data_IF_109483419508
#
_entry.id   IF_109483419508
#
_cell.length_a   1.000
_cell.length_b   1.000
_cell.length_c   1.000
_cell.angle_alpha   90.00
_cell.angle_beta   90.00
_cell.angle_gamma   90.00
#
_symmetry.space_group_name_H-M   'P 1'
#
loop_
_entity.id
_entity.type
_entity.pdbx_description
1 polymer ?
#
# COMPACT_ATOMS: atom_id res chain seq x y z
N UNK A 1 -19.21 12.64 16.53
CA UNK A 1 -18.53 12.89 15.40
C UNK A 1 -18.37 14.17 14.48
N UNK A 2 -18.04 15.33 15.23
CA UNK A 2 -17.79 16.55 14.62
C UNK A 2 -15.97 16.41 14.56
N UNK A 3 -15.61 15.81 15.81
CA UNK A 3 -13.87 16.38 16.37
C UNK A 3 -12.79 15.84 14.76
N UNK A 4 -13.40 14.81 14.43
CA UNK A 4 -12.34 14.23 13.98
C UNK A 4 -12.00 14.78 12.16
N UNK A 5 -13.17 14.92 11.48
CA UNK A 5 -12.76 15.50 10.44
C UNK A 5 -11.91 17.42 10.55
N UNK A 6 -12.11 17.97 11.79
CA UNK A 6 -11.32 19.24 12.00
C UNK A 6 -10.01 18.83 11.77
N UNK A 7 -9.49 17.60 12.62
CA UNK A 7 -8.28 16.81 12.70
C UNK A 7 -7.71 16.50 11.80
N UNK A 8 -8.51 15.74 10.86
CA UNK A 8 -8.12 14.97 9.46
C UNK A 8 -7.58 16.35 8.15
N UNK A 9 -8.49 17.87 8.42
CA UNK A 9 -7.81 18.31 7.55
C UNK A 9 -6.76 19.26 7.87
N UNK A 10 -6.49 19.56 9.47
CA UNK A 10 -4.94 20.31 9.76
C UNK A 10 -3.88 19.30 9.25
N UNK A 11 -3.99 17.81 9.74
CA UNK A 11 -3.41 17.31 9.10
C UNK A 11 -2.43 16.87 7.48
N UNK A 12 -3.41 17.08 6.69
CA UNK A 12 -3.54 17.68 5.46
C UNK A 12 -2.47 18.64 4.93
N UNK A 13 -3.23 19.87 5.72
CA UNK A 13 -2.38 21.06 5.18
C UNK A 13 -1.04 20.90 5.55
N UNK A 14 -1.05 20.59 6.61
CA UNK A 14 0.97 20.43 7.21
C UNK A 14 1.59 19.64 6.36
N UNK A 15 1.00 18.15 5.83
CA UNK A 15 1.47 17.63 4.91
C UNK A 15 2.21 18.50 3.53
N UNK A 16 1.22 19.52 3.45
CA UNK A 16 1.67 19.98 1.67
C UNK A 16 2.81 21.04 2.66
N UNK A 17 2.96 21.68 3.31
CA UNK A 17 3.75 22.76 4.13
C UNK A 17 4.83 21.84 4.20
N UNK A 18 4.94 20.35 4.43
CA UNK A 18 5.97 19.99 5.01
C UNK A 18 6.90 19.33 3.45
N UNK A 19 6.05 19.01 2.55
CA UNK A 19 6.81 18.86 1.18
C UNK A 19 7.37 20.11 0.46
N UNK A 20 6.51 21.57 0.33
CA UNK A 20 7.03 22.69 -0.29
C UNK A 20 8.38 22.77 0.86
N UNK A 21 8.44 22.60 1.97
CA UNK A 21 9.80 22.96 2.51
C UNK A 21 10.76 21.98 2.84
N UNK A 22 10.38 20.87 2.06
CA UNK A 22 11.62 20.12 1.12
C UNK A 22 11.75 20.56 0.37
N UNK A 23 10.96 20.59 -0.88
CA UNK A 23 11.37 20.91 -2.21
C UNK A 23 11.59 22.33 -2.13
N UNK A 24 11.50 23.54 -1.52
CA UNK A 24 12.57 24.49 -1.56
C UNK A 24 13.87 24.04 -1.01
N UNK A 25 14.40 23.59 0.20
CA UNK A 25 15.33 23.48 1.13
C UNK A 25 16.09 22.80 0.13
N UNK A 26 15.46 21.93 -1.21
CA UNK A 26 16.17 21.09 -2.17
C UNK A 26 16.71 21.86 -3.09
N UNK A 27 15.60 22.81 -3.37
CA UNK A 27 16.19 23.94 -4.71
C UNK A 27 16.84 25.35 -3.87
N UNK A 28 17.08 25.50 -3.23
CA UNK A 28 17.74 26.91 -2.37
C UNK A 28 19.38 27.28 -3.15
N UNK A 29 19.59 26.97 -3.73
CA UNK A 29 20.93 27.45 -4.41
C UNK A 29 20.87 27.39 -5.65
N UNK A 30 19.26 27.44 -6.62
CA UNK A 30 19.10 26.75 -7.95
C UNK A 30 19.13 28.79 -8.21
N UNK A 31 19.25 28.72 -9.41
CA UNK A 31 19.06 30.24 -10.08
C UNK A 31 18.00 29.79 -11.45
N UNK A 32 17.39 31.38 -11.67
CA UNK A 32 16.33 31.33 -12.82
C UNK A 32 17.04 30.16 -13.84
N UNK A 33 15.97 29.85 -14.37
CA UNK A 33 16.39 28.49 -15.82
C UNK A 33 16.94 27.73 -15.19
N UNK A 34 17.02 27.44 -13.98
CA UNK A 34 17.72 26.19 -13.78
C UNK A 34 17.24 24.94 -13.71
N UNK A 35 17.48 23.66 -14.33
CA UNK A 35 16.30 22.50 -13.96
C UNK A 35 16.57 22.22 -11.89
N UNK A 36 15.02 22.36 -11.66
CA UNK A 36 14.78 22.39 -10.30
C UNK A 36 14.35 20.88 -10.01
N UNK A 37 14.99 20.21 -9.18
CA UNK A 37 14.55 19.09 -8.29
C UNK A 37 12.83 19.21 -7.77
N UNK A 38 12.72 18.12 -8.31
CA UNK A 38 11.20 17.36 -8.40
C UNK A 38 10.98 16.46 -7.68
N UNK A 39 9.38 16.56 -7.09
CA UNK A 39 9.10 15.86 -6.13
C UNK A 39 9.45 13.92 -6.59
N UNK A 40 9.27 13.98 -7.56
CA UNK A 40 9.62 12.59 -8.51
C UNK A 40 11.31 12.09 -8.40
N UNK A 41 12.14 13.43 -8.04
CA UNK A 41 13.61 13.65 -7.71
C UNK A 41 13.91 12.86 -6.84
N UNK A 42 12.83 13.66 -5.25
CA UNK A 42 13.44 13.85 -3.95
C UNK A 42 12.71 12.10 -3.46
N UNK A 43 11.55 11.54 -4.27
CA UNK A 43 11.35 10.32 -3.97
C UNK A 43 12.01 9.05 -4.83
N UNK A 44 12.44 9.01 -5.59
CA UNK A 44 13.44 8.45 -6.41
C UNK A 44 14.85 8.16 -5.75
N UNK A 45 15.59 9.11 -5.33
CA UNK A 45 17.10 9.30 -4.28
C UNK A 45 16.52 8.63 -3.08
N UNK A 46 14.90 9.03 -2.30
CA UNK A 46 14.78 8.06 -1.21
C UNK A 46 15.14 7.06 -1.23
N UNK A 47 14.17 6.22 -2.43
CA UNK A 47 14.44 5.19 -2.67
C UNK A 47 15.58 4.22 -3.03
N UNK A 48 16.33 5.08 -3.71
CA UNK A 48 17.80 4.31 -4.03
C UNK A 48 18.78 4.47 -2.51
N UNK A 49 18.55 5.07 -1.82
CA UNK A 49 18.95 5.08 -0.66
C UNK A 49 18.74 4.19 0.52
N UNK A 50 17.10 3.95 0.45
CA UNK A 50 16.54 3.29 1.35
C UNK A 50 15.77 2.27 0.94
N UNK A 51 15.72 1.56 -0.31
CA UNK A 51 14.75 0.82 -1.07
C UNK A 51 13.20 1.26 -1.24
N UNK A 52 12.36 0.60 -1.75
CA UNK A 52 11.35 1.16 -2.38
C UNK A 52 10.11 -0.13 -1.55
N UNK A 53 9.25 0.44 -1.13
CA UNK A 53 8.57 -0.26 -0.44
C UNK A 53 6.95 -0.78 -1.46
N UNK A 54 6.63 -1.62 -2.22
CA UNK A 54 5.78 -1.34 -3.11
C UNK A 54 4.57 -1.53 -2.00
N UNK A 55 3.16 -0.65 -1.92
CA UNK A 55 1.89 -0.82 -1.56
C UNK A 55 0.96 -0.59 -2.39
N UNK A 56 -0.09 -1.52 -1.75
CA UNK A 56 -1.37 -0.94 -2.64
C UNK A 56 -2.53 -1.53 -1.76
N UNK A 57 -3.74 -0.97 -1.60
CA UNK A 57 -5.20 -1.43 -0.93
C UNK A 57 -6.12 -1.71 -1.78
N UNK A 58 -6.69 -2.83 -1.57
CA UNK A 58 -8.00 -3.28 -2.37
C UNK A 58 -9.31 -3.38 -1.15
N UNK A 59 -10.14 -2.08 -1.56
CA UNK A 59 -11.02 -1.61 -1.42
C UNK A 59 -12.74 -2.46 -1.79
N UNK A 60 -12.97 -3.41 -1.45
CA UNK A 60 -14.43 -4.81 -1.69
C UNK A 60 -15.62 -3.48 -1.07
N UNK A 61 -15.78 -2.92 -1.50
CA UNK A 61 -17.18 -1.77 -1.04
C UNK A 61 -18.55 -2.54 -1.09
N UNK A 62 -19.23 -1.92 -0.18
CA UNK A 62 -20.97 -2.70 -0.43
C UNK A 62 -21.13 -4.39 -0.46
N UNK A 63 -20.02 -5.11 0.51
CA UNK A 63 -19.97 -6.59 0.64
C UNK A 63 -21.32 -6.69 1.53
N UNK A 64 -21.77 -8.26 0.61
CA UNK A 64 -22.85 -8.22 2.42
C UNK A 64 -22.32 -8.89 3.39
N UNK A 65 -22.90 -8.78 4.66
CA UNK A 65 -22.55 -8.54 5.85
C UNK A 65 -22.23 -9.75 6.29
N UNK A 66 -23.25 -10.67 5.33
CA UNK A 66 -23.28 -12.14 6.04
C UNK A 66 -22.36 -12.61 5.93
N UNK A 67 -21.61 -12.97 4.14
CA UNK A 67 -20.58 -13.41 3.57
C UNK A 67 -19.52 -12.76 4.33
N UNK A 68 -19.30 -11.59 4.16
CA UNK A 68 -18.08 -11.08 4.72
C UNK A 68 -17.34 -11.48 6.20
N UNK A 69 -18.64 -11.71 7.14
CA UNK A 69 -18.46 -12.29 8.59
C UNK A 69 -18.24 -13.38 8.11
N UNK A 70 -18.64 -14.38 7.58
CA UNK A 70 -18.17 -15.55 7.27
C UNK A 70 -16.76 -15.94 6.67
N UNK A 71 -16.63 -14.49 6.32
CA UNK A 71 -14.98 -14.82 5.14
C UNK A 71 -13.55 -14.58 6.53
N UNK A 72 -14.58 -13.56 7.04
CA UNK A 72 -13.67 -13.05 8.36
C UNK A 72 -13.55 -14.17 9.56
N UNK A 73 -14.28 -14.70 9.89
CA UNK A 73 -14.58 -16.01 11.01
C UNK A 73 -13.70 -17.33 9.99
N UNK A 74 -13.91 -17.60 8.63
CA UNK A 74 -13.24 -18.44 8.38
C UNK A 74 -11.13 -18.37 8.26
N UNK A 75 -11.08 -16.61 8.15
CA UNK A 75 -9.73 -16.47 8.18
C UNK A 75 -9.10 -16.56 9.84
N UNK A 76 -10.03 -16.11 10.71
CA UNK A 76 -9.94 -16.41 11.87
C UNK A 76 -9.19 -17.77 12.14
N UNK A 77 -10.38 -18.89 11.87
CA UNK A 77 -10.05 -20.30 12.48
C UNK A 77 -9.04 -20.59 11.17
N UNK A 78 -8.64 -20.13 10.08
CA UNK A 78 -6.95 -20.58 9.49
C UNK A 78 -6.31 -19.82 10.18
N UNK A 79 -6.15 -19.05 10.77
CA UNK A 79 -4.97 -18.31 11.43
C UNK A 79 -5.13 -19.43 13.09
N UNK A 80 -5.96 -19.37 13.37
CA UNK A 80 -5.98 -20.46 15.16
C UNK A 80 -5.44 -21.48 14.62
N UNK A 81 -5.54 -22.22 13.18
CA UNK A 81 -4.81 -23.68 13.35
C UNK A 81 -3.71 -23.82 12.55
N UNK A 82 -3.44 -22.85 12.22
CA UNK A 82 -2.27 -22.65 11.30
C UNK A 82 -1.01 -22.86 12.95
N UNK A 83 0.38 -23.60 12.24
CA UNK A 83 1.64 -23.82 12.54
C UNK A 83 2.63 -23.47 12.14
N UNK A 84 3.66 -23.15 12.70
CA UNK A 84 4.84 -22.83 12.14
C UNK A 84 5.46 -23.46 11.16
N UNK A 85 5.50 -22.85 10.03
CA UNK A 85 5.78 -23.78 8.96
C UNK A 85 4.96 -23.71 7.79
N UNK A 86 3.14 -23.45 8.33
CA UNK A 86 2.59 -23.42 7.51
C UNK A 86 2.73 -22.58 6.36
N UNK A 87 2.62 -22.82 4.72
CA UNK A 87 3.01 -21.67 3.71
C UNK A 87 1.23 -21.57 3.26
N UNK A 88 1.14 -20.08 2.82
CA UNK A 88 0.30 -19.39 1.81
C UNK A 88 0.29 -19.06 0.42
N UNK A 89 0.92 -19.51 0.13
CA UNK A 89 1.50 -19.55 -1.50
C UNK A 89 3.34 -19.49 -0.68
N UNK A 90 3.85 -18.42 -1.57
CA UNK A 90 4.95 -17.87 -0.96
C UNK A 90 5.05 -17.85 0.29
N UNK A 91 4.12 -17.48 1.62
CA UNK A 91 4.41 -16.56 2.24
C UNK A 91 4.04 -17.28 3.77
N UNK A 92 4.68 -17.05 4.56
CA UNK A 92 4.89 -17.00 6.28
C UNK A 92 4.10 -16.13 6.35
N UNK A 93 3.16 -15.93 7.13
CA UNK A 93 2.34 -14.55 7.78
C UNK A 93 2.46 -13.37 7.72
N UNK A 94 1.88 -12.43 6.95
CA UNK A 94 2.52 -10.96 6.55
C UNK A 94 1.27 -10.33 5.83
N UNK A 95 1.90 -8.39 6.29
CA UNK A 95 1.08 -7.42 5.80
C UNK A 95 1.36 -7.72 3.94
N UNK A 96 0.17 -6.95 3.16
CA UNK A 96 0.53 -7.09 1.69
C UNK A 96 1.58 -5.93 1.33
N UNK A 97 3.11 -5.91 1.64
CA UNK A 97 4.25 -5.18 1.41
C UNK A 97 5.04 -5.61 0.92
N UNK A 98 5.82 -4.98 -0.37
CA UNK A 98 7.25 -5.68 -0.94
C UNK A 98 8.16 -5.02 -1.25
N UNK A 99 8.99 -5.15 -0.21
CA UNK A 99 10.41 -4.16 0.08
C UNK A 99 11.17 -4.48 -1.41
N UNK A 100 11.50 -3.83 -2.11
CA UNK A 100 12.79 -4.17 -2.89
C UNK A 100 14.10 -3.16 -2.98
N UNK A 101 15.13 -3.84 -2.58
CA UNK A 101 16.58 -2.80 -2.36
C UNK A 101 17.10 -2.72 -3.53
N UNK A 102 16.94 -3.56 -4.75
CA UNK A 102 17.00 -3.70 -6.28
C UNK A 102 16.48 -2.22 -7.15
N UNK A 103 17.68 -1.34 -7.00
CA UNK A 103 17.35 0.55 -8.05
C UNK A 103 16.24 -0.18 -9.26
N UNK A 104 17.33 -1.07 -10.33
CA UNK A 104 16.93 -1.48 -11.51
C UNK A 104 15.64 -1.86 -11.77
N UNK A 105 14.67 -1.97 -9.89
CA UNK A 105 13.25 -2.70 -9.83
C UNK A 105 12.59 -1.69 -9.22
N UNK A 106 13.27 -0.25 -9.13
CA UNK A 106 12.24 0.49 -8.40
C UNK A 106 11.54 1.41 -9.41
N UNK A 107 11.61 1.10 -10.65
CA UNK A 107 10.80 2.07 -11.76
C UNK A 107 9.36 1.16 -12.34
N UNK A 108 9.27 -0.39 -11.52
CA UNK A 108 7.75 -1.48 -11.64
C UNK A 108 7.03 -0.58 -11.80
N UNK A 109 5.98 -1.09 -12.21
CA UNK A 109 4.53 -1.00 -11.57
C UNK A 109 3.92 -1.98 -10.72
N UNK A 110 3.32 -0.96 -9.97
CA UNK A 110 2.97 -1.59 -8.50
C UNK A 110 2.47 -2.88 -8.90
N UNK A 111 1.05 -2.87 -9.13
CA UNK A 111 0.37 -4.04 -9.42
C UNK A 111 1.30 -5.15 -9.75
N UNK A 112 2.17 -5.12 -11.26
CA UNK A 112 3.52 -5.99 -11.17
C UNK A 112 4.13 -6.68 -10.32
N UNK A 113 4.30 -5.52 -9.34
CA UNK A 113 5.02 -6.08 -8.18
C UNK A 113 4.83 -6.84 -7.13
N UNK A 114 3.85 -6.66 -7.43
CA UNK A 114 2.87 -7.00 -5.78
C UNK A 114 1.59 -8.23 -6.11
N UNK A 115 1.57 -8.36 -7.36
CA UNK A 115 0.92 -9.60 -7.95
C UNK A 115 1.03 -10.84 -7.34
N UNK A 116 2.72 -11.30 -6.86
CA UNK A 116 3.17 -12.72 -5.87
C UNK A 116 2.40 -12.41 -4.82
N UNK A 117 2.14 -11.73 -3.91
CA UNK A 117 1.53 -11.15 -2.94
C UNK A 117 -0.43 -11.24 -2.77
N UNK A 118 -0.73 -10.58 -4.04
CA UNK A 118 -2.25 -10.65 -4.17
C UNK A 118 -2.90 -11.60 -4.30
N UNK A 119 -2.00 -12.22 -5.79
CA UNK A 119 -3.19 -13.79 -5.84
C UNK A 119 -3.08 -14.50 -4.58
N UNK A 120 -2.04 -15.15 -4.08
CA UNK A 120 -2.07 -15.65 -2.70
C UNK A 120 -3.41 -15.36 -1.56
N UNK A 121 -3.04 -13.91 -1.18
CA UNK A 121 -3.92 -13.52 -0.83
C UNK A 121 -5.59 -13.66 -0.81
N UNK A 122 -5.66 -13.06 -2.07
CA UNK A 122 -7.11 -13.69 -2.58
C UNK A 122 -8.29 -14.76 -2.89
N UNK A 123 -6.27 -16.03 -2.95
CA UNK A 123 -6.64 -17.33 -2.91
C UNK A 123 -7.14 -18.01 -1.46
N UNK A 124 -6.59 -17.64 -0.29
CA UNK A 124 -6.38 -17.72 0.94
C UNK A 124 -7.69 -17.22 1.37
N UNK A 125 -8.26 -15.93 1.20
CA UNK A 125 -9.52 -15.11 1.91
C UNK A 125 -10.60 -15.98 1.54
N UNK A 126 -10.52 -16.26 0.27
CA UNK A 126 -11.39 -16.94 -0.88
C UNK A 126 -12.83 -15.81 -1.04
N UNK A 127 -12.10 -14.57 -1.14
CA UNK A 127 -13.03 -13.35 -0.79
C UNK A 127 -14.05 -13.39 -1.94
N UNK A 128 -13.97 -13.97 -3.33
CA UNK A 128 -14.81 -14.10 -3.95
C UNK A 128 -16.05 -14.86 -3.54
N UNK A 129 -15.60 -16.46 -3.51
CA UNK A 129 -16.67 -17.25 -2.71
C UNK A 129 -17.59 -16.64 -1.61
N UNK A 130 -16.98 -15.82 -0.67
CA UNK A 130 -18.02 -15.49 0.21
C UNK A 130 -18.43 -13.89 0.31
N UNK A 131 -17.97 -13.42 -1.06
CA UNK A 131 -18.75 -12.20 -1.38
C UNK A 131 -19.11 -12.33 -2.59
N UNK A 132 -19.16 -13.02 -3.64
CA UNK A 132 -19.43 -13.29 -4.44
C UNK A 132 -18.23 -11.77 -5.83
N UNK A 133 -17.72 -11.52 -4.92
CA UNK A 133 -16.81 -10.14 -5.98
C UNK A 133 -15.83 -10.53 -6.24
N UNK A 134 -15.28 -10.60 -7.61
CA UNK A 134 -14.32 -10.82 -8.22
C UNK A 134 -13.06 -9.52 -8.55
N UNK A 135 -13.46 -8.79 -8.23
CA UNK A 135 -12.24 -7.17 -8.78
C UNK A 135 -12.82 -6.11 -7.29
N UNK A 136 -11.52 -5.67 -6.73
CA UNK A 136 -12.27 -4.43 -5.88
C UNK A 136 -12.56 -3.36 -6.73
N UNK A 137 -13.58 -2.53 -5.76
CA UNK A 137 -14.53 -1.76 -6.20
C UNK A 137 -13.04 -0.75 -6.37
N UNK A 138 -12.49 -0.28 -5.44
CA UNK A 138 -10.96 0.79 -5.55
C UNK A 138 -9.78 0.06 -5.45
N UNK A 139 -8.79 0.38 -5.94
CA UNK A 139 -6.93 0.40 -5.64
C UNK A 139 -6.63 1.36 -5.94
N UNK A 140 -5.88 1.73 -4.01
CA UNK A 140 -5.18 2.61 -3.97
C UNK A 140 -3.98 2.49 -3.94
#
# INVERSE_FOLDING_TARGET
MPAEISKAKQNSENAVLAWLSIIAYRNKDKKPGEKLVSVSNVVKEHWASYGRNFFSRYDYEECESEGANKMIDYLRDLVSKSKSGDKYGKFENAYIEQFEPDVSKHDMDAQTALKPLIDPALSVSKLKDFTGREKPTVIT
#
